data_IF_737750757575
#
_entry.id   IF_737750757575
#
_cell.length_a   1.000
_cell.length_b   1.000
_cell.length_c   1.000
_cell.angle_alpha   90.00
_cell.angle_beta   90.00
_cell.angle_gamma   90.00
#
_symmetry.space_group_name_H-M   'P 1'
#
loop_
_entity.id
_entity.type
_entity.pdbx_description
1 polymer ?
#
# COMPACT_ATOMS: atom_id res chain seq x y z
N UNK A 1 15.89 7.29 6.90
CA UNK A 1 15.53 6.94 6.24
C UNK A 1 14.16 7.57 5.27
N UNK A 2 13.40 7.72 4.41
CA UNK A 2 12.14 8.18 4.81
C UNK A 2 11.13 7.10 4.42
N UNK A 3 10.49 6.93 5.92
CA UNK A 3 9.39 6.08 5.53
C UNK A 3 8.34 6.34 5.06
N UNK A 4 8.34 6.13 3.59
CA UNK A 4 6.88 5.37 2.93
C UNK A 4 6.05 4.82 3.06
N UNK A 5 4.87 5.29 3.35
CA UNK A 5 4.26 3.93 3.68
C UNK A 5 4.04 2.50 2.45
N UNK A 6 4.47 1.49 2.86
CA UNK A 6 3.68 0.48 1.91
C UNK A 6 2.66 0.52 1.16
N UNK A 7 1.78 0.58 1.65
CA UNK A 7 -0.08 1.24 1.53
C UNK A 7 -0.83 2.12 1.80
N UNK A 8 -0.73 3.15 0.54
CA UNK A 8 -1.40 4.10 0.21
C UNK A 8 -3.33 3.64 0.51
N UNK A 9 -4.34 4.24 1.14
CA UNK A 9 -5.81 3.99 0.79
C UNK A 9 -6.06 5.47 0.70
N UNK A 10 -6.95 5.34 0.12
CA UNK A 10 -8.03 6.64 -0.17
C UNK A 10 -9.38 6.34 -0.43
N UNK A 11 -10.17 6.92 -0.03
CA UNK A 11 -11.81 6.46 -0.19
C UNK A 11 -12.51 7.77 -0.91
N UNK A 12 -13.15 6.95 -1.89
CA UNK A 12 -13.33 7.81 -3.12
C UNK A 12 -15.13 7.41 -2.96
N UNK A 13 -15.85 8.35 -2.28
CA UNK A 13 -17.37 7.90 -1.78
C UNK A 13 -17.83 6.41 -1.16
N UNK A 14 -17.87 5.40 -1.67
CA UNK A 14 -17.96 4.32 -1.29
C UNK A 14 -17.02 3.71 -1.71
N UNK A 15 -16.02 3.30 -2.28
CA UNK A 15 -15.33 2.81 -3.17
C UNK A 15 -13.77 3.26 -2.32
N UNK A 16 -13.02 2.02 -1.25
CA UNK A 16 -12.10 2.29 -1.46
C UNK A 16 -11.02 1.99 -2.38
N UNK A 17 -9.88 2.68 -2.73
CA UNK A 17 -8.39 2.82 -3.54
C UNK A 17 -7.31 2.49 -2.44
N UNK A 18 -7.03 1.14 -2.67
CA UNK A 18 -5.91 0.57 -1.70
C UNK A 18 -4.59 0.47 -3.11
N UNK A 19 -3.45 1.60 -2.79
CA UNK A 19 -2.11 1.32 -4.07
C UNK A 19 -1.14 0.96 -2.89
N UNK A 20 -0.72 -0.38 -4.34
CA UNK A 20 0.32 -0.59 -3.27
C UNK A 20 1.69 0.42 -3.95
N UNK A 21 2.46 0.67 -2.74
CA UNK A 21 3.48 1.98 -3.52
C UNK A 21 5.21 1.07 -2.56
N UNK A 22 5.02 -0.43 -3.32
CA UNK A 22 6.58 -0.46 -3.62
C UNK A 22 6.93 -0.74 -5.27
N UNK A 23 7.22 0.22 -6.00
CA UNK A 23 7.34 0.18 -7.22
C UNK A 23 9.09 -0.91 -6.95
N UNK A 24 9.68 -0.41 -6.66
CA UNK A 24 11.31 -1.38 -6.50
C UNK A 24 11.05 -2.67 -6.18
N UNK A 25 10.17 -3.28 -6.19
CA UNK A 25 10.06 -4.87 -5.60
C UNK A 25 8.64 -4.96 -6.50
N UNK A 26 8.41 -4.59 -7.35
CA UNK A 26 7.72 -5.05 -8.18
C UNK A 26 6.05 -5.19 -7.77
N UNK A 27 6.24 -4.33 -6.51
CA UNK A 27 4.67 -4.70 -5.75
C UNK A 27 4.72 -5.81 -4.91
N UNK A 28 5.49 -7.01 -4.70
CA UNK A 28 5.41 -7.96 -4.67
C UNK A 28 4.88 -7.95 -2.97
N UNK A 29 4.12 -8.77 -2.96
CA UNK A 29 2.63 -9.27 -1.59
C UNK A 29 3.93 -9.95 -0.38
N UNK A 30 4.42 -8.96 0.57
CA UNK A 30 5.32 -9.73 1.67
C UNK A 30 4.35 -9.27 3.17
N UNK A 31 4.80 -9.85 4.61
CA UNK A 31 4.21 -9.22 5.64
C UNK A 31 4.08 -7.91 6.05
N UNK A 32 4.79 -7.13 5.79
CA UNK A 32 4.96 -5.65 5.78
C UNK A 32 3.47 -5.65 4.85
N UNK A 33 2.87 -5.91 3.94
CA UNK A 33 1.98 -5.51 3.17
C UNK A 33 0.35 -6.13 3.46
N UNK A 34 0.46 -7.49 4.23
CA UNK A 34 0.01 -8.02 5.10
C UNK A 34 -0.92 -7.93 5.89
N UNK A 35 0.37 -6.84 6.63
CA UNK A 35 -0.12 -6.16 8.05
C UNK A 35 -1.34 -4.75 7.74
N UNK A 36 -1.69 -4.35 6.67
CA UNK A 36 -1.84 -2.84 6.25
C UNK A 36 -3.60 -3.05 5.55
N UNK A 37 -4.19 -4.14 6.06
CA UNK A 37 -5.46 -4.55 5.37
C UNK A 37 -6.17 -4.24 6.67
#
# INVERSE_FOLDING_TARGET
MSDEAAVLTEARGRVLLITLNRPEAMNAINGALSNGL
#
